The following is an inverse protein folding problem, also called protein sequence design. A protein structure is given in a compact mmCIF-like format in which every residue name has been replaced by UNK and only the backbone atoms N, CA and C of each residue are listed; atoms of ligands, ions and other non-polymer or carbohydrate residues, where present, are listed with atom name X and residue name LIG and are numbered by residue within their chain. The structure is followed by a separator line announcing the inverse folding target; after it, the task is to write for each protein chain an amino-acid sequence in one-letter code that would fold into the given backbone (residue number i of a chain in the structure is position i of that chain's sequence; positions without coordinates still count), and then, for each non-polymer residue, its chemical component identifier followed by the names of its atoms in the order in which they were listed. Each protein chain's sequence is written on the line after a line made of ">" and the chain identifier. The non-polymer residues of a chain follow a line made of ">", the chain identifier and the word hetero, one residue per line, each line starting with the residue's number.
data_IF_193073122497
#
_entry.id   IF_193073122497
#
_cell.length_a   1.000
_cell.length_b   1.000
_cell.length_c   1.000
_cell.angle_alpha   90.00
_cell.angle_beta   90.00
_cell.angle_gamma   90.00
#
_symmetry.space_group_name_H-M   'P 1'
#
loop_
_entity.id
_entity.type
_entity.pdbx_description
1 polymer ?
#
# COMPACT_ATOMS: atom_id res chain seq x y z
N UNK A 1 -14.42 -5.96 -8.72
CA UNK A 1 -14.72 -6.64 -7.21
C UNK A 1 -14.96 -8.20 -7.38
N UNK A 2 -16.17 -8.82 -7.59
CA UNK A 2 -16.35 -10.40 -7.58
C UNK A 2 -14.93 -10.93 -7.89
N UNK A 3 -14.56 -10.88 -9.42
CA UNK A 3 -13.31 -11.86 -9.16
C UNK A 3 -12.01 -11.96 -8.64
N UNK A 4 -11.95 -11.25 -7.72
CA UNK A 4 -10.81 -11.07 -6.60
C UNK A 4 -11.36 -11.59 -5.43
N UNK A 5 -12.73 -11.52 -5.11
CA UNK A 5 -13.64 -12.00 -3.81
C UNK A 5 -13.78 -13.71 -3.82
N UNK A 6 -14.14 -14.19 -4.69
CA UNK A 6 -14.46 -15.34 -5.30
C UNK A 6 -13.26 -15.96 -5.87
N UNK A 7 -12.06 -15.22 -6.49
CA UNK A 7 -11.01 -15.89 -6.88
C UNK A 7 -11.15 -16.75 -7.81
N UNK A 8 -11.73 -16.78 -8.83
CA UNK A 8 -12.11 -17.31 -9.95
C UNK A 8 -10.39 -17.43 -10.67
N UNK A 9 -9.84 -16.60 -10.45
CA UNK A 9 -8.12 -16.84 -11.12
C UNK A 9 -7.37 -17.41 -9.97
N UNK A 10 -6.15 -17.94 -10.03
CA UNK A 10 -4.83 -17.77 -9.25
C UNK A 10 -4.32 -16.85 -9.16
N UNK A 11 -3.60 -16.42 -8.41
CA UNK A 11 -2.96 -14.98 -8.47
C UNK A 11 -2.76 -14.65 -6.87
N UNK A 12 -1.87 -13.29 -6.67
CA UNK A 12 -1.66 -12.61 -5.62
C UNK A 12 -2.89 -12.57 -4.64
N UNK A 13 -3.67 -12.43 -4.70
CA UNK A 13 -4.61 -12.33 -3.51
C UNK A 13 -5.73 -13.82 -3.99
N UNK A 14 -5.31 -14.70 -4.19
CA UNK A 14 -5.69 -15.67 -4.14
C UNK A 14 -6.03 -16.57 -2.73
N UNK A 15 -4.67 -16.75 -2.03
CA UNK A 15 -3.91 -16.76 -0.97
C UNK A 15 -4.25 -16.12 0.33
N UNK A 16 -4.68 -15.04 0.46
CA UNK A 16 -4.85 -14.33 1.27
C UNK A 16 -6.27 -13.39 1.04
N UNK A 17 -7.05 -14.06 0.82
CA UNK A 17 -8.91 -13.70 1.07
C UNK A 17 -9.27 -14.26 2.47
N UNK A 18 -10.08 -13.19 3.33
CA UNK A 18 -11.02 -12.03 2.46
C UNK A 18 -9.96 -11.21 1.55
N UNK A 19 -9.69 -10.42 1.29
CA UNK A 19 -9.38 -9.18 0.76
C UNK A 19 -10.74 -7.65 0.41
N UNK A 20 -10.33 -6.54 1.32
CA UNK A 20 -10.67 -5.62 1.10
C UNK A 20 -10.48 -4.44 0.36
N UNK A 21 -11.03 -3.76 -0.40
CA UNK A 21 -10.57 -2.23 -1.73
C UNK A 21 -10.95 -1.43 -0.21
N UNK A 22 -9.86 -0.87 0.37
CA UNK A 22 -9.99 0.28 1.14
C UNK A 22 -9.73 1.70 0.84
N UNK A 23 -9.16 1.87 -0.66
CA UNK A 23 -9.25 2.95 -1.11
C UNK A 23 -8.55 2.85 -2.80
N UNK A 24 -9.31 4.00 -3.57
CA UNK A 24 -9.24 3.81 -5.25
C UNK A 24 -9.48 5.23 -5.66
N UNK A 25 -8.91 5.23 -6.88
CA UNK A 25 -8.42 6.88 -7.31
C UNK A 25 -8.76 6.65 -8.62
N UNK A 26 -9.89 7.75 -9.55
CA UNK A 26 -9.97 8.23 -10.56
C UNK A 26 -9.29 8.74 -11.46
N UNK A 27 -8.46 8.57 -12.62
CA UNK A 27 -7.87 9.01 -12.81
C UNK A 27 -8.11 9.90 -14.25
N UNK A 28 -8.17 10.44 -14.78
CA UNK A 28 -8.29 10.86 -15.93
C UNK A 28 -7.41 10.30 -17.30
N UNK A 29 -6.09 10.44 -16.78
CA UNK A 29 -5.34 9.57 -18.06
C UNK A 29 -4.39 8.98 -17.39
N UNK A 30 -4.32 7.91 -18.03
CA UNK A 30 -3.57 6.59 -17.93
C UNK A 30 -2.23 7.10 -17.52
N UNK A 31 -1.18 7.89 -17.58
CA UNK A 31 -0.15 8.19 -17.44
C UNK A 31 -0.05 8.94 -16.23
N UNK A 32 -1.42 9.46 -15.56
CA UNK A 32 -1.50 9.88 -13.80
C UNK A 32 -1.47 8.39 -13.38
N UNK A 33 -1.76 7.83 -13.34
CA UNK A 33 -2.50 6.54 -12.92
C UNK A 33 -1.54 5.63 -12.10
N UNK A 34 -0.30 5.45 -13.84
CA UNK A 34 0.94 4.67 -13.56
C UNK A 34 2.04 5.82 -13.11
N UNK A 35 2.44 6.90 -12.83
CA UNK A 35 2.81 7.55 -11.99
C UNK A 35 2.71 8.14 -10.99
N UNK A 36 1.49 7.56 -10.24
CA UNK A 36 1.27 7.45 -8.98
C UNK A 36 1.12 6.59 -8.36
N UNK A 37 0.29 5.18 -9.34
CA UNK A 37 1.22 3.48 -9.20
C UNK A 37 2.48 3.68 -8.81
N UNK A 38 3.53 3.97 -9.21
CA UNK A 38 4.95 4.39 -9.07
C UNK A 38 5.72 4.68 -7.41
N UNK A 39 4.58 6.00 -7.59
CA UNK A 39 4.39 6.61 -6.06
C UNK A 39 4.42 5.89 -5.11
N UNK A 40 3.52 5.78 -5.33
CA UNK A 40 2.57 4.29 -4.19
C UNK A 40 3.51 3.13 -4.01
N UNK A 41 3.92 2.29 -4.35
CA UNK A 41 4.42 1.13 -4.55
C UNK A 41 5.82 1.59 -3.83
N UNK A 42 6.72 2.64 -3.37
CA UNK A 42 7.94 3.20 -2.41
C UNK A 42 6.96 3.59 -1.22
N UNK A 43 5.87 3.67 -1.05
CA UNK A 43 5.56 4.14 0.56
C UNK A 43 5.46 2.97 1.71
N UNK A 44 5.84 3.32 2.40
CA UNK A 44 5.44 3.37 3.69
C UNK A 44 4.15 2.31 4.27
N UNK A 45 3.55 1.72 5.29
CA UNK A 45 2.47 1.50 5.68
C UNK A 45 1.82 2.78 6.27
N UNK A 46 2.32 3.06 6.87
CA UNK A 46 1.68 4.81 7.08
C UNK A 46 1.38 5.75 6.43
N UNK A 47 2.15 5.60 5.28
CA UNK A 47 2.07 6.69 4.45
C UNK A 47 0.38 6.15 3.50
N UNK A 48 0.43 4.53 3.80
CA UNK A 48 -0.74 4.24 2.92
C UNK A 48 -2.00 4.66 4.00
N UNK A 49 -2.07 3.98 4.61
CA UNK A 49 -2.96 4.08 5.86
C UNK A 49 -3.21 5.36 6.43
N UNK A 50 -2.30 6.59 6.16
CA UNK A 50 -2.79 8.16 5.98
C UNK A 50 -3.60 8.52 4.95
N UNK A 51 -3.10 8.30 3.45
CA UNK A 51 -3.90 8.04 2.46
C UNK A 51 -5.47 7.73 2.33
N UNK A 52 -5.22 6.33 2.97
CA UNK A 52 -7.08 5.74 3.13
C UNK A 52 -7.69 6.57 4.10
N UNK A 53 -7.13 6.90 4.99
CA UNK A 53 -8.10 7.88 6.54
C UNK A 53 -8.24 9.30 5.50
N UNK A 54 -7.57 9.33 4.46
CA UNK A 54 -7.83 11.34 4.34
C UNK A 54 -7.39 12.02 4.63
N UNK A 55 -6.11 11.79 5.80
CA UNK A 55 -5.21 12.56 6.51
C UNK A 55 -4.01 13.07 5.94
N UNK A 56 -4.42 14.21 5.16
CA UNK A 56 -3.43 14.68 4.41
C UNK A 56 -1.87 15.42 5.18
N UNK A 57 -2.34 15.52 6.49
CA UNK A 57 -1.65 16.14 7.26
C UNK A 57 -0.58 14.77 8.24
N UNK A 58 -1.31 14.02 8.27
CA UNK A 58 -0.54 12.45 8.96
C UNK A 58 -0.06 12.04 7.44
N UNK A 59 -0.36 12.15 6.52
CA UNK A 59 0.68 11.86 5.38
C UNK A 59 2.02 12.15 4.97
N UNK A 60 1.78 13.74 5.47
CA UNK A 60 3.11 14.94 5.02
C UNK A 60 4.04 14.19 6.49
N UNK A 61 3.56 14.14 7.09
CA UNK A 61 4.01 13.55 8.64
C UNK A 61 5.02 12.29 8.44
N UNK A 62 4.41 11.29 7.95
CA UNK A 62 4.47 9.39 7.64
C UNK A 62 6.06 9.98 6.38
N UNK A 63 5.72 10.84 4.96
CA UNK A 63 6.58 10.78 4.22
C UNK A 63 7.74 12.05 4.63
N UNK A 64 7.95 12.43 5.74
CA UNK A 64 9.44 13.14 6.61
C UNK A 64 10.07 12.23 7.31
N UNK A 65 9.50 10.79 7.90
CA UNK A 65 10.11 9.55 8.12
C UNK A 65 10.30 8.69 7.52
N UNK A 66 10.71 8.26 6.49
CA UNK A 66 11.15 7.06 5.41
C UNK A 66 11.00 6.54 6.39
N UNK A 67 10.77 5.35 6.83
CA UNK A 67 10.62 4.32 7.94
C UNK A 67 12.41 3.84 7.71
N UNK A 68 12.52 4.36 8.69
CA UNK A 68 14.02 3.48 9.25
C UNK A 68 14.06 2.79 8.58
N UNK A 69 14.79 1.98 7.61
CA UNK A 69 15.42 0.69 7.13
C UNK A 69 15.94 -0.13 8.46
N UNK A 70 15.47 0.19 9.51
CA UNK A 70 16.20 -0.74 10.93
C UNK A 70 15.32 -2.25 10.20
N UNK A 71 15.81 -3.18 9.70
CA UNK A 71 15.98 -4.43 10.49
C UNK A 71 16.57 -4.35 11.19
N UNK A 72 15.50 -5.01 12.01
CA UNK A 72 16.09 -5.11 13.35
C UNK A 72 16.47 -6.82 12.83
N UNK A 73 17.72 -7.06 12.56
CA UNK A 73 18.12 -8.61 12.93
C UNK A 73 18.50 -8.44 14.17
N UNK A 74 17.61 -9.56 14.87
CA UNK A 74 17.89 -10.51 16.49
C UNK A 74 19.20 -10.35 15.99
N UNK A 75 20.32 -9.84 16.66
CA UNK A 75 21.52 -10.56 17.32
C UNK A 75 21.04 -12.23 17.53
N UNK A 76 21.67 -13.22 17.14
CA UNK A 76 21.28 -14.58 17.95
C UNK A 76 22.43 -14.43 18.88
N UNK A 77 21.88 -14.68 20.29
CA UNK A 77 22.75 -14.71 21.68
C UNK A 77 22.62 -16.23 21.83
N UNK A 78 24.20 -16.33 22.15
CA UNK A 78 24.87 -17.78 22.74
C UNK A 78 24.47 -19.10 22.19
#
# INVERSE_FOLDING_TARGET
>A
MSQHRDGTYPGYTSRRRPVTLVWAEQCERITDAIAYERRLKGWSRAEQEALIRGDWDGLRDAAKQPTSRERSHPTPSS
#
